data_IF_132802422693
#
_entry.id   IF_132802422693
#
_cell.length_a   1.000
_cell.length_b   1.000
_cell.length_c   1.000
_cell.angle_alpha   90.00
_cell.angle_beta   90.00
_cell.angle_gamma   90.00
#
_symmetry.space_group_name_H-M   'P 1'
#
loop_
_entity.id
_entity.type
_entity.pdbx_description
1 polymer ?
#
# COMPACT_ATOMS: atom_id res chain seq x y z
N UNK A 1 -6.41 8.00 -13.65
CA UNK A 1 -6.21 6.60 -13.66
C UNK A 1 -5.16 6.58 -12.96
N UNK A 2 -4.76 6.27 -11.84
CA UNK A 2 -3.53 6.56 -11.28
C UNK A 2 -2.25 5.72 -11.36
N UNK A 3 -1.45 6.66 -12.45
CA UNK A 3 -0.01 5.37 -12.18
C UNK A 3 0.85 5.63 -11.05
N UNK A 4 0.60 4.50 -10.19
CA UNK A 4 1.41 4.20 -9.03
C UNK A 4 2.54 3.96 -9.64
N UNK A 5 3.73 4.34 -9.00
CA UNK A 5 4.52 3.85 -9.95
C UNK A 5 5.17 3.35 -8.74
N UNK A 6 6.15 1.81 -9.25
CA UNK A 6 6.78 0.56 -8.31
C UNK A 6 7.28 1.07 -6.95
N UNK A 7 8.08 2.33 -6.53
CA UNK A 7 8.28 3.10 -5.57
C UNK A 7 7.08 3.07 -4.56
N UNK A 8 5.89 3.77 -5.01
CA UNK A 8 4.58 4.12 -3.95
C UNK A 8 4.05 3.09 -3.70
N UNK A 9 3.81 1.71 -4.35
CA UNK A 9 3.37 0.69 -4.14
C UNK A 9 4.11 -0.09 -2.80
N UNK A 10 5.69 -0.18 -3.06
CA UNK A 10 6.41 -0.53 -1.83
C UNK A 10 6.13 0.74 -0.85
N UNK A 11 6.20 1.76 -1.10
CA UNK A 11 6.24 2.39 0.45
C UNK A 11 4.52 2.35 1.07
N UNK A 12 3.81 2.59 0.06
CA UNK A 12 2.33 1.96 0.81
C UNK A 12 1.65 0.49 1.25
N UNK A 13 2.84 -0.53 1.00
CA UNK A 13 3.16 -1.63 1.44
C UNK A 13 3.64 -2.08 2.75
N UNK A 14 2.43 -2.50 3.88
CA UNK A 14 3.10 -2.56 5.07
C UNK A 14 3.72 -4.54 5.00
N UNK A 15 4.51 -4.72 5.47
CA UNK A 15 5.42 -6.03 5.95
C UNK A 15 4.28 -7.25 6.25
N UNK A 16 3.14 -6.67 7.07
CA UNK A 16 2.13 -7.56 7.35
C UNK A 16 1.60 -8.27 5.97
N UNK A 17 1.23 -7.16 5.24
CA UNK A 17 0.32 -7.29 3.83
C UNK A 17 1.25 -7.84 2.58
N UNK A 18 2.87 -7.64 2.87
CA UNK A 18 3.34 -7.98 1.79
C UNK A 18 3.46 -9.49 2.26
N UNK A 19 3.50 -9.99 3.64
CA UNK A 19 3.55 -11.82 3.53
C UNK A 19 2.27 -12.43 3.10
N UNK A 20 0.94 -11.30 3.24
CA UNK A 20 -0.23 -12.15 3.10
C UNK A 20 0.18 -12.31 1.76
N UNK A 21 0.03 -11.08 0.70
CA UNK A 21 0.19 -11.26 -0.44
C UNK A 21 0.94 -12.36 -1.35
N UNK A 22 2.52 -12.48 -0.85
CA UNK A 22 3.34 -13.45 -0.82
C UNK A 22 3.02 -14.58 -0.84
N UNK A 23 2.26 -14.96 0.46
CA UNK A 23 1.87 -16.19 0.71
C UNK A 23 0.93 -16.97 0.48
N UNK A 24 -0.53 -15.88 0.14
CA UNK A 24 -2.29 -16.53 -0.04
C UNK A 24 -1.95 -16.16 -1.58
N UNK A 25 -1.47 -15.30 -2.52
CA UNK A 25 -1.60 -14.92 -3.72
C UNK A 25 -0.34 -15.48 -4.94
N UNK A 26 0.69 -15.26 -4.39
CA UNK A 26 1.58 -15.71 -5.22
C UNK A 26 2.47 -17.01 -4.57
N UNK A 27 1.94 -17.79 -3.55
CA UNK A 27 2.32 -19.12 -3.05
C UNK A 27 3.91 -19.37 -3.19
N UNK A 28 4.80 -18.00 -2.61
CA UNK A 28 6.01 -18.53 -2.15
C UNK A 28 6.35 -19.48 -1.41
N UNK A 29 7.61 -19.55 -0.94
CA UNK A 29 8.11 -20.23 -0.20
C UNK A 29 8.29 -19.19 1.67
N UNK A 30 8.60 -19.73 2.33
CA UNK A 30 8.88 -18.83 3.34
C UNK A 30 9.61 -18.43 3.57
N UNK A 31 11.18 -18.62 2.76
CA UNK A 31 12.17 -18.37 2.31
C UNK A 31 12.07 -16.86 2.06
N UNK A 32 11.66 -17.41 0.92
CA UNK A 32 11.37 -15.98 0.00
C UNK A 32 10.02 -14.97 0.29
N UNK A 33 9.36 -15.33 1.55
CA UNK A 33 8.62 -14.09 1.72
C UNK A 33 9.43 -13.33 2.61
N UNK A 34 10.33 -14.33 3.85
CA UNK A 34 11.17 -13.63 4.80
C UNK A 34 11.95 -12.87 4.05
N UNK A 35 12.88 -13.61 2.74
CA UNK A 35 13.73 -12.24 1.90
C UNK A 35 12.94 -11.15 1.46
N UNK A 36 11.39 -10.99 1.21
CA UNK A 36 11.02 -9.97 0.70
C UNK A 36 10.47 -9.41 1.43
N UNK A 37 9.88 -9.77 3.03
CA UNK A 37 9.74 -8.95 4.05
C UNK A 37 10.96 -8.17 4.57
N UNK A 38 12.59 -8.88 4.74
CA UNK A 38 13.87 -7.88 4.95
C UNK A 38 14.44 -6.66 4.10
N UNK A 39 13.46 -7.41 2.58
CA UNK A 39 14.19 -6.27 1.59
C UNK A 39 13.05 -4.91 1.60
N UNK A 40 11.84 -5.15 1.95
CA UNK A 40 10.86 -4.44 2.40
C UNK A 40 10.74 -3.23 3.39
N UNK A 41 11.86 -3.99 4.48
CA UNK A 41 12.01 -3.28 5.56
C UNK A 41 13.31 -2.73 5.51
N UNK A 42 14.24 -2.99 4.80
CA UNK A 42 15.21 -1.99 4.55
C UNK A 42 15.50 -1.09 3.72
N UNK A 43 14.54 -0.99 2.45
CA UNK A 43 13.90 0.09 2.43
C UNK A 43 12.77 1.28 2.73
N UNK A 44 12.15 0.45 3.52
CA UNK A 44 11.24 1.82 4.38
C UNK A 44 12.19 1.97 6.08
N UNK A 45 13.78 1.84 5.93
CA UNK A 45 14.44 1.85 6.72
C UNK A 45 15.21 2.93 5.89
N UNK A 46 15.78 2.76 5.00
CA UNK A 46 16.20 4.31 4.11
C UNK A 46 15.76 5.20 3.92
N UNK A 47 14.11 4.96 3.65
CA UNK A 47 13.26 5.95 3.41
C UNK A 47 12.73 6.81 4.64
N UNK A 48 12.82 6.28 5.97
CA UNK A 48 12.42 6.66 6.71
C UNK A 48 13.66 7.90 7.11
N UNK A 49 14.65 7.42 6.77
CA UNK A 49 15.78 8.00 7.42
C UNK A 49 16.07 9.69 6.34
N UNK A 50 15.97 9.31 5.26
CA UNK A 50 16.14 10.42 4.36
C UNK A 50 15.13 11.30 4.79
N UNK A 51 13.78 10.94 4.94
CA UNK A 51 12.52 11.84 5.12
C UNK A 51 12.92 12.53 6.82
N UNK A 52 13.70 11.95 7.78
CA UNK A 52 14.30 12.78 9.02
C UNK A 52 15.30 14.24 8.39
N UNK A 53 15.92 13.00 7.68
CA UNK A 53 17.07 14.43 7.26
C UNK A 53 16.56 15.81 6.10
N UNK A 54 15.95 15.04 5.42
CA UNK A 54 15.26 16.19 4.96
C UNK A 54 14.12 17.33 6.11
N UNK A 55 13.75 16.80 6.79
CA UNK A 55 13.07 17.91 7.71
C UNK A 55 14.09 18.62 8.19
N UNK A 56 15.12 18.11 8.78
CA UNK A 56 16.10 18.10 9.46
C UNK A 56 16.77 19.95 8.97
N UNK A 57 16.99 19.74 7.77
CA UNK A 57 17.39 20.27 6.25
C UNK A 57 16.60 21.54 5.96
N UNK A 58 15.14 21.85 6.62
CA UNK A 58 13.84 22.60 6.41
C UNK A 58 14.34 22.75 4.63
N UNK A 59 14.29 21.63 4.38
CA UNK A 59 13.80 22.28 2.26
C UNK A 59 12.60 21.53 2.32
N UNK A 60 11.70 22.47 1.68
CA UNK A 60 10.54 22.48 1.96
C UNK A 60 9.74 21.01 1.19
N UNK A 61 9.10 20.32 2.10
CA UNK A 61 8.73 18.82 2.28
C UNK A 61 6.87 19.15 1.47
N UNK A 62 7.56 19.44 -0.10
CA UNK A 62 6.63 19.83 -0.53
C UNK A 62 6.08 18.12 -2.21
N UNK A 63 4.85 17.38 -1.06
CA UNK A 63 4.59 16.35 -1.53
C UNK A 63 5.72 15.47 -2.40
N UNK A 64 7.09 15.02 -1.59
CA UNK A 64 8.38 14.65 -2.29
C UNK A 64 7.93 13.32 -2.58
N UNK A 65 7.97 13.21 -4.23
CA UNK A 65 7.57 12.27 -5.01
C UNK A 65 7.98 11.00 -4.72
N UNK A 66 7.83 10.08 -4.16
CA UNK A 66 8.66 9.12 -4.04
C UNK A 66 9.34 8.10 -5.16
N UNK A 67 10.77 8.77 -5.13
CA UNK A 67 11.91 8.41 -5.99
C UNK A 67 12.48 7.61 -6.28
N UNK A 68 12.53 6.61 -7.04
CA UNK A 68 13.78 5.52 -7.08
C UNK A 68 14.61 5.85 -6.03
N UNK A 69 15.13 4.80 -5.72
CA UNK A 69 16.41 4.63 -4.76
C UNK A 69 17.30 5.02 -5.36
N UNK A 70 18.55 6.25 -5.03
CA UNK A 70 20.17 6.29 -5.65
C UNK A 70 21.11 5.08 -5.10
N UNK A 71 22.09 5.36 -6.20
CA UNK A 71 23.06 4.08 -5.48
C UNK A 71 23.62 4.11 -4.51
N UNK A 72 23.97 5.30 -3.62
CA UNK A 72 24.20 5.28 -2.25
C UNK A 72 23.17 4.65 -1.11
N UNK A 73 22.18 4.13 -1.66
CA UNK A 73 20.65 4.09 -0.90
C UNK A 73 20.72 2.42 -1.14
N UNK A 74 20.81 2.06 -2.36
CA UNK A 74 21.04 0.82 -2.68
C UNK A 74 22.39 0.02 -2.20
N UNK A 75 23.21 0.83 -1.40
CA UNK A 75 24.60 -0.26 -1.10
C UNK A 75 23.61 -0.15 -0.07
N UNK A 76 23.34 0.88 1.02
CA UNK A 76 23.43 0.89 2.51
C UNK A 76 22.04 -0.07 2.70
N UNK A 77 21.24 -0.20 1.52
CA UNK A 77 19.79 -1.61 1.75
C UNK A 77 21.29 -2.60 1.35
N UNK A 78 21.91 -3.12 0.92
CA UNK A 78 22.89 -4.49 0.30
C UNK A 78 23.12 -4.35 1.83
N UNK A 79 24.05 -3.59 2.15
CA UNK A 79 24.68 -4.15 3.74
C UNK A 79 24.34 -4.56 4.99
N UNK A 80 22.24 -3.43 4.67
CA UNK A 80 21.71 -4.09 6.15
C UNK A 80 21.35 -5.37 5.50
N UNK A 81 21.03 -5.92 4.73
CA UNK A 81 20.63 -7.56 4.14
C UNK A 81 21.39 -8.37 4.41
N UNK A 82 22.66 -7.99 3.62
CA UNK A 82 24.36 -8.62 4.23
C UNK A 82 24.03 -9.03 5.66
N UNK A 83 24.18 -8.06 6.24
CA UNK A 83 23.99 -7.96 8.14
C UNK A 83 23.07 -8.86 8.64
N UNK A 84 22.02 -8.62 8.24
CA UNK A 84 20.62 -9.23 8.68
C UNK A 84 20.28 -10.92 8.23
N UNK A 85 20.50 -11.35 6.68
CA UNK A 85 20.18 -12.59 6.28
C UNK A 85 21.13 -13.07 5.67
N UNK A 86 22.88 -12.83 6.27
CA UNK A 86 23.80 -13.62 5.72
C UNK A 86 24.07 -13.50 4.45
N UNK A 87 23.51 -12.77 4.00
CA UNK A 87 23.48 -13.00 2.01
C UNK A 87 24.71 -12.06 1.63
N UNK A 88 25.12 -12.34 0.40
CA UNK A 88 26.06 -11.25 -0.52
C UNK A 88 25.40 -10.47 -1.49
N UNK A 89 24.69 -9.33 -1.14
CA UNK A 89 23.61 -9.40 -2.44
C UNK A 89 24.78 -7.52 -2.68
N UNK A 90 24.97 -7.68 -4.37
CA UNK A 90 25.32 -6.84 -4.98
C UNK A 90 24.20 -5.63 -5.22
N UNK A 91 24.54 -4.28 -4.44
CA UNK A 91 23.45 -2.99 -5.18
C UNK A 91 22.26 -3.19 -6.49
N UNK A 92 23.19 -3.79 -7.55
CA UNK A 92 22.40 -4.07 -8.68
C UNK A 92 21.13 -4.84 -8.22
N UNK A 93 21.61 -6.19 -7.38
CA UNK A 93 20.82 -6.87 -7.35
C UNK A 93 19.57 -6.54 -6.15
N UNK A 94 19.99 -5.68 -5.51
CA UNK A 94 18.56 -5.27 -4.44
C UNK A 94 17.97 -4.38 -5.34
N UNK A 95 18.33 -3.46 -6.25
CA UNK A 95 17.62 -2.98 -7.04
C UNK A 95 16.53 -3.73 -7.99
N UNK A 96 17.37 -4.42 -8.64
CA UNK A 96 16.23 -5.97 -9.30
C UNK A 96 15.15 -6.50 -8.61
N UNK A 97 15.61 -7.34 -7.27
CA UNK A 97 14.80 -7.63 -5.99
C UNK A 97 13.14 -6.76 -5.87
N UNK A 98 13.50 -5.26 -5.41
CA UNK A 98 12.78 -4.29 -5.25
C UNK A 98 11.96 -4.01 -6.16
N UNK A 99 12.53 -4.00 -7.56
CA UNK A 99 11.80 -4.02 -8.93
C UNK A 99 10.44 -5.23 -8.97
N UNK A 100 11.17 -6.26 -9.08
CA UNK A 100 10.22 -7.73 -9.09
C UNK A 100 9.44 -7.93 -7.89
N UNK A 101 9.97 -7.32 -6.57
CA UNK A 101 8.46 -7.63 -5.43
C UNK A 101 7.12 -6.15 -6.49
N UNK A 102 7.74 -5.13 -6.23
CA UNK A 102 6.76 -4.01 -6.98
C UNK A 102 5.73 -4.57 -8.07
N UNK A 103 6.38 -5.26 -8.79
CA UNK A 103 5.25 -6.28 -10.35
C UNK A 103 4.95 -7.25 -9.18
N UNK A 104 5.70 -8.48 -8.64
CA UNK A 104 4.19 -8.92 -7.88
C UNK A 104 3.60 -7.86 -6.74
N UNK A 105 3.42 -7.08 -6.47
CA UNK A 105 2.47 -6.13 -5.54
C UNK A 105 1.35 -5.44 -6.73
N UNK A 106 1.89 -5.15 -7.93
CA UNK A 106 1.04 -4.53 -9.06
C UNK A 106 0.02 -6.01 -9.42
N UNK A 107 0.47 -6.94 -9.67
CA UNK A 107 -0.46 -7.91 -10.41
C UNK A 107 -1.70 -8.57 -9.38
N UNK A 108 -0.94 -8.40 -7.99
CA UNK A 108 -2.39 -8.11 -6.77
C UNK A 108 -3.09 -6.94 -6.85
N UNK A 109 -2.57 -5.88 -6.91
CA UNK A 109 -3.67 -4.54 -7.30
C UNK A 109 -4.34 -4.74 -8.26
N UNK A 110 -3.78 -5.57 -9.47
CA UNK A 110 -5.14 -5.56 -10.81
C UNK A 110 -5.62 -6.57 -10.64
N UNK A 111 -5.15 -7.78 -9.38
CA UNK A 111 -6.62 -9.10 -9.47
C UNK A 111 -7.10 -8.36 -8.02
N UNK A 112 -7.34 -7.57 -7.44
CA UNK A 112 -8.36 -6.89 -6.49
C UNK A 112 -9.37 -6.30 -7.26
N UNK A 113 -8.64 -5.17 -8.14
CA UNK A 113 -9.22 -4.75 -8.58
C UNK A 113 -10.99 -5.04 -9.47
N UNK A 114 -10.02 -6.24 -10.40
CA UNK A 114 -11.00 -6.86 -11.42
C UNK A 114 -12.27 -7.76 -10.75
N UNK A 115 -11.60 -7.77 -9.27
CA UNK A 115 -12.80 -9.12 -8.41
C UNK A 115 -13.65 -8.13 -7.59
N UNK A 116 -12.95 -6.67 -7.23
CA UNK A 116 -13.94 -6.06 -6.54
C UNK A 116 -14.77 -5.11 -7.68
N UNK A 117 -14.78 -5.32 -8.76
CA UNK A 117 -15.76 -4.76 -9.62
C UNK A 117 -16.47 -6.05 -10.57
N UNK A 118 -16.35 -7.31 -10.01
CA UNK A 118 -16.74 -8.62 -10.33
C UNK A 118 -18.06 -8.60 -9.09
N UNK A 119 -17.73 -8.52 -7.68
CA UNK A 119 -18.37 -8.71 -6.53
C UNK A 119 -19.32 -7.53 -6.41
N UNK A 120 -19.25 -6.41 -7.30
CA UNK A 120 -19.92 -4.53 -7.23
C UNK A 120 -21.21 -5.22 -8.43
N UNK A 121 -20.71 -6.11 -9.50
CA UNK A 121 -21.76 -6.86 -10.34
C UNK A 121 -23.02 -7.65 -9.51
N UNK A 122 -23.01 -8.13 -8.85
CA UNK A 122 -23.15 -9.74 -8.54
C UNK A 122 -24.45 -9.20 -7.65
N UNK A 123 -24.57 -8.07 -6.65
CA UNK A 123 -25.44 -7.39 -5.92
C UNK A 123 -26.19 -6.97 -6.38
N UNK A 124 -26.03 -5.80 -7.77
CA UNK A 124 -26.98 -5.61 -8.21
C UNK A 124 -28.01 -6.74 -9.20
N UNK A 125 -28.29 -8.07 -8.73
CA UNK A 125 -29.07 -8.58 -9.36
C UNK A 125 -29.92 -9.84 -8.82
N UNK A 126 -30.18 -9.11 -7.76
CA UNK A 126 -30.78 -9.81 -6.69
C UNK A 126 -31.94 -8.49 -6.14
N UNK A 127 -32.93 -8.31 -6.81
CA UNK A 127 -34.78 -8.69 -6.96
C UNK A 127 -35.15 -7.90 -5.22
N UNK A 128 -35.82 -7.00 -5.96
CA UNK A 128 -37.51 -7.13 -6.22
C UNK A 128 -38.32 -5.77 -6.75
N UNK A 129 -39.57 -5.68 -7.28
CA UNK A 129 -40.19 -4.66 -7.51
C UNK A 129 -41.68 -4.46 -6.64
N UNK A 130 -41.80 -3.16 -6.38
CA UNK A 130 -43.34 -2.98 -5.50
C UNK A 130 -42.28 -1.79 -4.55
N UNK A 131 -43.29 -0.82 -4.11
CA UNK A 131 -44.75 0.01 -4.72
C UNK A 131 -44.65 1.14 -4.34
N UNK A 132 -45.31 2.12 -5.43
CA UNK A 132 -45.46 3.69 -5.16
C UNK A 132 -46.20 3.46 -3.79
N UNK A 133 -45.72 4.92 -3.29
CA UNK A 133 -46.74 5.79 -1.74
C UNK A 133 -47.27 6.67 -2.49
N UNK A 134 -49.27 6.55 -1.90
CA UNK A 134 -49.79 7.41 -2.15
C UNK A 134 -49.56 8.10 -1.24
N UNK A 135 -49.82 9.77 -1.76
CA UNK A 135 -49.96 11.26 -1.20
C UNK A 135 -50.76 11.04 -0.40
N UNK A 136 -50.49 11.88 1.16
CA UNK A 136 -51.81 12.06 1.70
C UNK A 136 -50.70 13.17 3.02
N UNK A 137 -51.24 14.51 3.01
CA UNK A 137 -50.72 15.79 3.61
C UNK A 137 -50.30 15.25 5.59
N UNK A 138 -49.93 16.63 5.61
CA UNK A 138 -49.77 17.43 7.14
C UNK A 138 -49.23 17.27 8.27
N UNK A 139 -48.26 18.40 8.56
CA UNK A 139 -48.34 18.99 9.77
C UNK A 139 -47.65 18.35 11.00
N UNK A 140 -46.22 19.21 11.19
CA UNK A 140 -46.15 20.04 12.76
C UNK A 140 -45.67 19.23 13.70
N UNK A 141 -44.38 19.71 13.85
CA UNK A 141 -43.58 19.95 15.19
C UNK A 141 -43.48 18.99 16.60
N UNK A 142 -42.12 18.11 16.83
CA UNK A 142 -42.03 18.48 18.15
C UNK A 142 -40.26 18.34 18.25
N UNK A 143 -40.28 19.45 18.97
CA UNK A 143 -38.52 19.95 18.87
C UNK A 143 -38.50 18.68 20.52
N UNK A 144 -36.79 18.95 20.47
CA UNK A 144 -36.02 18.81 21.62
C UNK A 144 -34.60 19.17 21.47
N UNK A 145 -34.18 20.29 21.83
CA UNK A 145 -32.56 20.28 21.53
C UNK A 145 -32.26 18.89 22.98
N UNK A 146 -30.70 18.75 23.21
CA UNK A 146 -29.87 19.79 24.10
C UNK A 146 -28.40 19.56 23.48
N UNK A 147 -27.37 20.84 23.96
CA UNK A 147 -26.32 21.22 24.59
C UNK A 147 -24.80 21.17 24.23
N UNK A 148 -24.53 22.26 24.38
CA UNK A 148 -23.25 22.48 24.90
C UNK A 148 -21.83 22.83 24.51
N UNK A 149 -20.96 23.80 24.00
CA UNK A 149 -20.24 24.50 24.28
C UNK A 149 -18.33 23.89 23.67
N UNK A 150 -18.23 24.45 23.02
CA UNK A 150 -16.40 24.93 23.41
C UNK A 150 -16.55 25.89 22.46
#
# INVERSE_FOLDING_TARGET
>A
MYYISDWAILNDTTSKQLQRILSEFHHLTESEIRLGCLLLESYHAVCRRDRLAQRLKRLEVGKSRILPPTASQLEEMAERLNAKAGLSLEPQKVEYQLQALARRLRQYHVYVRKNSSATAFLEQSSDRPKHDPIQSDDSINNGCTPFYIF
#
